data_IF_530827718781
#
_entry.id   IF_530827718781
#
_cell.length_a   1.000
_cell.length_b   1.000
_cell.length_c   1.000
_cell.angle_alpha   90.00
_cell.angle_beta   90.00
_cell.angle_gamma   90.00
#
_symmetry.space_group_name_H-M   'P 1'
#
loop_
_entity.id
_entity.type
_entity.pdbx_description
1 polymer ?
#
# COMPACT_ATOMS: atom_id res chain seq x y z
N UNK A 1 -43.50 -5.28 5.19
CA UNK A 1 -43.17 -3.76 5.44
C UNK A 1 -43.05 -3.51 3.31
N UNK A 2 -43.63 -2.77 2.98
CA UNK A 2 -44.17 -2.91 1.56
C UNK A 2 -42.82 -1.89 0.53
N UNK A 3 -41.84 -2.51 0.25
CA UNK A 3 -40.79 -2.08 -1.33
C UNK A 3 -41.85 -1.33 -2.47
N UNK A 4 -41.50 -0.22 -2.41
CA UNK A 4 -42.19 0.71 -3.70
C UNK A 4 -41.00 0.42 -4.77
N UNK A 5 -41.73 0.09 -5.76
CA UNK A 5 -40.64 -0.75 -7.00
C UNK A 5 -40.32 0.72 -7.66
N UNK A 6 -40.52 2.14 -7.37
CA UNK A 6 -40.11 3.13 -8.40
C UNK A 6 -39.34 4.19 -7.94
N UNK A 7 -38.38 3.61 -6.54
CA UNK A 7 -37.44 4.39 -6.31
C UNK A 7 -36.43 3.50 -6.77
N UNK A 8 -34.73 4.41 -7.45
CA UNK A 8 -33.39 4.30 -7.70
C UNK A 8 -33.09 3.55 -6.46
N UNK A 9 -32.32 2.25 -6.76
CA UNK A 9 -32.11 1.76 -5.39
C UNK A 9 -30.94 2.33 -4.66
N UNK A 10 -30.16 3.54 -5.67
CA UNK A 10 -29.63 4.20 -5.02
C UNK A 10 -29.92 5.34 -3.96
N UNK A 11 -31.12 5.46 -3.73
CA UNK A 11 -31.68 6.30 -2.46
C UNK A 11 -32.08 5.21 -1.68
N UNK A 12 -32.15 4.16 -1.72
CA UNK A 12 -32.56 3.05 -0.61
C UNK A 12 -31.58 2.71 0.20
N UNK A 13 -29.95 2.79 0.00
CA UNK A 13 -29.22 2.27 0.57
C UNK A 13 -28.41 3.67 1.34
N UNK A 14 -28.24 3.92 2.48
CA UNK A 14 -27.30 5.02 2.53
C UNK A 14 -26.00 4.74 2.78
N UNK A 15 -25.64 5.33 1.72
CA UNK A 15 -24.06 5.93 1.85
C UNK A 15 -23.48 7.00 3.02
N UNK A 16 -23.72 6.51 4.46
CA UNK A 16 -23.29 7.21 5.16
C UNK A 16 -21.60 6.13 5.51
N UNK A 17 -20.98 7.14 4.80
CA UNK A 17 -19.63 6.22 4.85
C UNK A 17 -18.96 6.92 6.34
N UNK A 18 -18.99 6.78 7.19
CA UNK A 18 -17.75 7.95 8.66
C UNK A 18 -16.68 7.13 8.55
N UNK A 19 -15.43 8.06 7.61
CA UNK A 19 -14.25 7.65 7.66
C UNK A 19 -13.92 6.02 7.52
N UNK A 20 -14.23 5.50 6.29
CA UNK A 20 -14.31 4.18 5.27
C UNK A 20 -14.72 3.39 5.90
N UNK A 21 -15.87 3.61 6.77
CA UNK A 21 -16.40 2.48 7.60
C UNK A 21 -18.28 2.52 6.88
N UNK A 22 -18.75 1.59 6.20
CA UNK A 22 -20.31 1.53 6.42
C UNK A 22 -21.13 1.60 7.79
N UNK A 23 -22.43 1.68 7.91
CA UNK A 23 -22.65 1.64 9.05
C UNK A 23 -22.91 0.47 10.02
N UNK A 24 -22.96 -0.22 9.13
CA UNK A 24 -22.38 -1.89 9.84
C UNK A 24 -21.39 -1.99 9.72
N UNK A 25 -20.31 -1.75 9.38
CA UNK A 25 -19.18 -1.35 10.19
C UNK A 25 -18.49 -0.93 11.22
N UNK A 26 -19.33 0.07 10.88
CA UNK A 26 -19.29 1.41 12.35
C UNK A 26 -19.60 0.78 13.60
N UNK A 27 -21.18 -0.19 13.46
CA UNK A 27 -21.30 -0.30 14.65
C UNK A 27 -20.64 -1.73 14.89
N UNK A 28 -20.20 -2.62 14.16
CA UNK A 28 -18.85 -3.83 14.76
C UNK A 28 -17.71 -3.04 15.38
N UNK A 29 -17.43 -2.14 14.46
CA UNK A 29 -16.24 -1.52 15.52
C UNK A 29 -16.70 -0.93 16.66
N UNK A 30 -17.25 0.16 16.80
CA UNK A 30 -17.94 0.43 18.02
C UNK A 30 -18.14 -0.72 19.26
N UNK A 31 -18.90 -1.75 19.05
CA UNK A 31 -19.01 -2.83 19.96
C UNK A 31 -18.12 -4.07 20.55
N UNK A 32 -17.22 -3.59 19.03
CA UNK A 32 -16.22 -4.65 19.80
C UNK A 32 -14.90 -3.51 20.00
N UNK A 33 -14.75 -2.46 20.03
CA UNK A 33 -13.85 -1.47 20.61
C UNK A 33 -14.40 -1.37 22.19
N UNK A 34 -15.77 -0.95 22.48
CA UNK A 34 -16.70 -1.50 23.40
C UNK A 34 -16.20 -2.17 24.44
N UNK A 35 -16.20 -3.90 24.18
CA UNK A 35 -16.11 -4.79 24.53
C UNK A 35 -14.90 -5.13 24.78
N UNK A 36 -13.45 -5.03 24.02
CA UNK A 36 -12.30 -4.68 24.73
C UNK A 36 -11.94 -3.95 25.63
N UNK A 37 -12.22 -2.67 25.98
CA UNK A 37 -12.30 -1.18 26.03
C UNK A 37 -12.52 -1.82 27.39
N UNK A 38 -14.29 -2.18 27.98
CA UNK A 38 -14.17 -3.15 29.21
C UNK A 38 -13.73 -4.43 29.54
N UNK A 39 -13.46 -4.95 28.65
CA UNK A 39 -12.41 -6.31 29.22
C UNK A 39 -11.02 -5.79 29.71
N UNK A 40 -10.47 -5.06 28.87
CA UNK A 40 -8.92 -4.58 29.65
C UNK A 40 -8.88 -3.33 30.57
N UNK A 41 -10.40 -3.04 31.23
CA UNK A 41 -10.82 -2.41 32.17
C UNK A 41 -10.99 -2.70 33.60
N UNK A 42 -11.42 -4.29 32.90
CA UNK A 42 -11.78 -5.29 34.31
C UNK A 42 -10.92 -5.39 35.11
N UNK A 43 -9.63 -5.36 34.07
CA UNK A 43 -7.98 -6.16 35.06
C UNK A 43 -7.86 -4.66 36.08
N UNK A 44 -7.93 -3.53 35.64
CA UNK A 44 -7.36 -2.37 36.79
C UNK A 44 -8.70 -2.23 37.75
N UNK A 45 -9.95 -2.33 37.32
CA UNK A 45 -10.84 -2.03 38.04
C UNK A 45 -11.14 -2.98 39.28
N UNK A 46 -10.44 -4.41 39.36
CA UNK A 46 -10.23 -5.28 40.04
C UNK A 46 -9.05 -4.77 41.04
N UNK A 47 -8.02 -4.83 40.46
CA UNK A 47 -7.12 -4.40 41.17
C UNK A 47 -6.95 -3.13 42.02
N UNK A 48 -7.99 -2.20 41.53
CA UNK A 48 -7.85 -0.73 42.65
C UNK A 48 -9.03 -0.72 42.84
N UNK A 49 -10.08 -1.48 43.44
CA UNK A 49 -11.60 -1.72 43.45
C UNK A 49 -12.07 -0.62 42.90
N UNK A 50 -12.30 0.04 42.24
CA UNK A 50 -12.64 0.84 41.21
C UNK A 50 -13.32 0.78 40.01
N UNK A 51 -15.16 0.50 39.82
CA UNK A 51 -15.78 -0.37 39.29
C UNK A 51 -15.84 1.06 37.91
N UNK A 52 -15.60 2.37 38.05
CA UNK A 52 -15.79 3.15 37.43
C UNK A 52 -14.69 3.35 36.10
N UNK A 53 -13.21 2.36 36.39
CA UNK A 53 -12.16 2.07 34.97
C UNK A 53 -12.95 1.26 33.99
N UNK A 54 -14.04 0.44 34.07
CA UNK A 54 -14.64 -0.03 33.43
C UNK A 54 -15.30 0.45 31.85
N UNK A 55 -16.40 1.84 32.47
CA UNK A 55 -16.75 2.60 31.29
C UNK A 55 -16.09 3.56 31.08
N UNK A 56 -14.86 3.91 31.97
CA UNK A 56 -13.61 4.64 31.48
C UNK A 56 -12.85 3.91 30.56
N UNK A 57 -12.23 2.88 30.30
CA UNK A 57 -11.86 2.27 29.75
C UNK A 57 -12.42 1.96 28.26
N UNK A 58 -13.97 1.58 28.34
CA UNK A 58 -14.60 1.03 27.09
C UNK A 58 -14.66 1.96 26.55
N UNK A 59 -15.38 3.74 26.71
CA UNK A 59 -15.49 4.14 25.81
C UNK A 59 -14.50 4.83 24.96
N UNK A 60 -13.04 5.18 25.39
CA UNK A 60 -12.32 5.23 24.85
C UNK A 60 -11.53 4.10 23.90
N UNK A 61 -11.87 2.84 24.46
CA UNK A 61 -11.71 1.05 23.23
C UNK A 61 -12.57 1.61 22.35
N UNK A 62 -13.84 2.03 22.07
CA UNK A 62 -15.02 2.14 21.33
C UNK A 62 -14.14 3.84 20.07
N UNK A 63 -13.88 4.59 21.07
CA UNK A 63 -13.14 5.15 19.99
C UNK A 63 -12.29 5.16 19.31
N UNK A 64 -11.45 4.61 19.70
CA UNK A 64 -9.98 3.78 19.08
C UNK A 64 -10.47 3.00 18.32
N UNK A 65 -11.56 2.19 18.16
CA UNK A 65 -11.61 1.28 17.28
C UNK A 65 -12.04 1.92 16.27
N UNK A 66 -13.08 3.24 15.75
CA UNK A 66 -13.58 3.62 15.30
C UNK A 66 -12.36 4.58 14.49
N UNK A 67 -11.78 5.20 15.05
CA UNK A 67 -10.58 6.04 14.80
C UNK A 67 -9.59 5.34 14.13
N UNK A 68 -9.50 3.99 14.15
CA UNK A 68 -8.39 3.08 13.41
C UNK A 68 -8.66 2.20 12.35
N UNK A 69 -10.28 1.90 12.40
CA UNK A 69 -10.95 0.95 11.70
C UNK A 69 -10.83 1.22 10.29
N UNK A 70 -11.27 2.29 9.48
CA UNK A 70 -11.26 2.38 8.52
C UNK A 70 -10.36 3.34 8.01
N UNK A 71 -9.11 3.06 8.29
CA UNK A 71 -7.94 4.43 7.83
C UNK A 71 -6.98 3.87 6.71
N UNK A 72 -6.91 2.20 6.55
CA UNK A 72 -5.48 2.35 5.35
C UNK A 72 -5.74 1.22 4.91
N UNK A 73 -6.34 1.25 3.70
CA UNK A 73 -6.26 0.49 2.76
C UNK A 73 -5.04 0.51 1.64
N UNK A 74 -3.92 -0.97 1.79
CA UNK A 74 -2.62 -0.53 0.77
C UNK A 74 -3.11 -2.14 0.08
N UNK A 75 -2.63 -1.98 -0.75
CA UNK A 75 -2.55 -2.60 -2.35
C UNK A 75 -1.92 -2.31 -2.84
N UNK A 76 -0.83 -4.02 -3.08
CA UNK A 76 0.02 -3.74 -4.12
C UNK A 76 0.12 -5.25 -4.66
N UNK A 77 0.06 -4.83 -6.50
CA UNK A 77 -0.74 -5.57 -7.46
C UNK A 77 0.45 -5.56 -8.57
N UNK A 78 1.23 -6.49 -9.00
CA UNK A 78 1.89 -6.39 -10.01
C UNK A 78 0.89 -6.71 -11.90
N UNK A 79 -0.17 -7.33 -11.47
CA UNK A 79 -0.93 -7.40 -12.34
C UNK A 79 -2.32 -7.01 -12.35
N UNK A 80 -2.68 -5.85 -13.11
CA UNK A 80 -3.98 -5.19 -12.78
C UNK A 80 -5.41 -6.04 -13.42
N UNK A 81 -4.84 -6.95 -14.26
CA UNK A 81 -5.91 -7.81 -15.10
C UNK A 81 -6.60 -9.01 -14.38
N UNK A 82 -5.65 -8.84 -12.69
CA UNK A 82 -6.18 -10.46 -12.13
C UNK A 82 -7.42 -9.81 -11.10
N UNK A 83 -8.10 -8.15 -11.45
CA UNK A 83 -9.11 -7.50 -10.92
C UNK A 83 -9.94 -7.62 -11.53
N UNK A 84 -11.30 -8.59 -10.51
CA UNK A 84 -12.35 -8.28 -11.75
C UNK A 84 -13.19 -7.04 -11.97
N UNK A 85 -14.06 -6.60 -12.76
CA UNK A 85 -14.80 -5.51 -12.96
C UNK A 85 -15.16 -4.93 -11.99
N UNK A 86 -15.89 -5.71 -10.79
CA UNK A 86 -16.66 -5.14 -9.51
C UNK A 86 -15.25 -3.96 -9.29
N UNK A 87 -14.01 -4.50 -9.04
CA UNK A 87 -13.28 -4.06 -8.04
C UNK A 87 -13.05 -2.46 -8.59
N UNK A 88 -13.85 -2.00 -9.58
CA UNK A 88 -13.56 -0.64 -10.07
C UNK A 88 -14.26 0.10 -9.27
N UNK A 89 -15.48 -0.04 -9.02
CA UNK A 89 -15.90 0.78 -7.45
C UNK A 89 -14.78 0.71 -6.22
N UNK A 90 -14.22 -0.05 -5.89
CA UNK A 90 -13.39 0.25 -4.71
C UNK A 90 -11.95 0.89 -5.29
N UNK A 91 -11.54 0.39 -6.59
CA UNK A 91 -9.86 1.30 -6.95
C UNK A 91 -10.35 2.53 -7.27
N UNK A 92 -11.74 3.01 -7.73
CA UNK A 92 -12.02 4.39 -7.92
C UNK A 92 -11.85 5.04 -7.01
N UNK A 93 -11.90 4.85 -5.33
CA UNK A 93 -11.99 4.98 -3.69
C UNK A 93 -10.78 5.29 -3.65
N UNK A 94 -9.48 5.22 -3.88
CA UNK A 94 -8.19 4.79 -3.43
C UNK A 94 -7.75 6.49 -3.90
N UNK A 95 -7.46 6.94 -2.62
CA UNK A 95 -6.74 8.27 -3.17
C UNK A 95 -4.90 8.54 -3.63
N UNK A 96 -4.58 7.32 -2.92
CA UNK A 96 -3.42 7.15 -3.75
C UNK A 96 -3.32 6.16 -4.60
N UNK A 97 -2.59 6.77 -5.58
CA UNK A 97 -2.05 5.84 -6.69
C UNK A 97 -0.72 5.52 -6.73
N UNK A 98 0.04 4.73 -6.28
CA UNK A 98 1.46 4.59 -6.88
C UNK A 98 1.89 3.84 -8.06
N UNK A 99 2.45 4.19 -9.05
CA UNK A 99 2.31 3.61 -10.34
C UNK A 99 3.68 3.42 -10.55
N UNK A 100 4.49 2.10 -10.66
CA UNK A 100 5.57 1.65 -11.21
C UNK A 100 5.70 1.84 -12.70
N UNK A 101 6.83 1.65 -13.04
CA UNK A 101 7.03 1.67 -14.72
C UNK A 101 6.33 0.61 -14.82
N UNK A 102 5.81 0.69 -16.17
CA UNK A 102 4.74 -0.22 -16.39
C UNK A 102 4.44 -0.38 -18.14
N UNK A 103 4.45 -1.11 -18.79
CA UNK A 103 3.97 -1.67 -20.44
C UNK A 103 2.58 -0.47 -20.90
N UNK A 104 2.82 -0.26 -22.10
CA UNK A 104 1.09 0.41 -22.29
C UNK A 104 0.65 0.17 -22.03
N UNK A 105 0.52 -1.10 -22.64
CA UNK A 105 -1.06 -2.18 -22.99
C UNK A 105 -1.99 -2.24 -20.69
N UNK A 106 -0.52 -2.18 -19.53
CA UNK A 106 -0.85 -2.21 -18.16
C UNK A 106 -1.71 -1.09 -18.22
N UNK A 107 -1.08 0.07 -18.71
CA UNK A 107 -1.20 1.96 -18.61
C UNK A 107 -3.20 2.22 -19.18
N UNK A 108 -3.24 0.87 -19.98
CA UNK A 108 -4.70 0.88 -20.62
C UNK A 108 -5.65 0.26 -19.29
N UNK A 109 -4.61 -0.62 -18.93
CA UNK A 109 -5.50 -1.51 -17.25
C UNK A 109 -5.83 -0.36 -16.08
N UNK A 110 -5.06 0.60 -16.05
CA UNK A 110 -4.92 1.38 -15.14
C UNK A 110 -6.24 1.93 -15.35
N UNK A 111 -6.18 2.65 -16.86
CA UNK A 111 -7.52 3.59 -17.53
C UNK A 111 -9.57 2.83 -17.13
N UNK A 112 -8.50 1.57 -17.27
CA UNK A 112 -10.22 0.61 -16.47
C UNK A 112 -10.92 1.18 -15.30
N UNK A 113 -9.61 1.06 -14.31
CA UNK A 113 -10.26 1.85 -12.79
C UNK A 113 -10.53 2.87 -12.35
N UNK A 114 -9.20 3.74 -13.22
CA UNK A 114 -9.82 4.99 -12.57
C UNK A 114 -9.07 6.04 -14.24
N UNK A 115 -9.89 6.80 -13.95
CA UNK A 115 -10.42 7.54 -15.52
C UNK A 115 -8.42 8.89 -15.18
N UNK A 116 -7.84 8.72 -16.10
CA UNK A 116 -6.94 9.69 -16.66
C UNK A 116 -6.89 10.72 -17.43
N UNK A 117 -6.08 11.76 -17.00
CA UNK A 117 -6.16 12.77 -17.92
C UNK A 117 -5.07 12.41 -19.07
N UNK A 118 -5.32 13.02 -20.00
CA UNK A 118 -3.89 12.96 -21.33
C UNK A 118 -2.48 13.08 -20.35
N UNK A 119 -2.57 14.16 -19.99
CA UNK A 119 -1.11 14.32 -19.56
C UNK A 119 -0.70 13.22 -18.29
N UNK A 120 -1.60 12.78 -17.11
CA UNK A 120 -1.43 11.80 -16.58
C UNK A 120 -0.75 10.71 -17.44
N UNK A 121 -1.73 10.08 -17.79
CA UNK A 121 -1.07 9.01 -19.17
C UNK A 121 0.16 9.64 -19.76
N UNK A 122 0.40 10.67 -20.20
CA UNK A 122 1.90 10.87 -21.21
C UNK A 122 2.66 10.55 -19.82
N UNK A 123 2.41 11.09 -18.28
CA UNK A 123 3.69 11.06 -16.89
C UNK A 123 3.81 9.50 -16.60
N UNK A 124 2.93 8.26 -17.01
CA UNK A 124 2.96 6.79 -16.74
C UNK A 124 4.24 6.20 -17.95
N UNK A 125 3.58 6.99 -19.40
CA UNK A 125 4.53 6.08 -20.39
C UNK A 125 5.80 7.09 -20.13
N UNK A 126 6.46 8.12 -19.81
CA UNK A 126 7.21 8.63 -19.63
C UNK A 126 8.38 7.79 -18.61
N UNK A 127 7.81 6.90 -17.21
CA UNK A 127 8.73 6.63 -16.15
C UNK A 127 9.42 5.42 -16.90
N UNK A 128 10.92 5.43 -16.45
CA UNK A 128 11.53 4.50 -16.77
C UNK A 128 12.17 4.02 -15.47
N UNK A 129 12.67 2.95 -16.10
CA UNK A 129 14.04 1.91 -15.27
C UNK A 129 15.13 1.88 -15.95
N UNK A 130 16.36 2.13 -14.65
CA UNK A 130 17.98 2.02 -15.17
C UNK A 130 17.96 1.05 -14.10
N UNK A 131 18.26 -0.37 -14.87
CA UNK A 131 18.77 -1.69 -14.11
C UNK A 131 19.87 -1.36 -13.47
N UNK A 132 19.89 -1.33 -11.89
CA UNK A 132 21.52 -1.41 -11.36
C UNK A 132 21.40 0.17 -10.78
N UNK A 133 20.68 0.65 -11.22
CA UNK A 133 20.84 2.78 -11.13
C UNK A 133 19.19 3.04 -10.16
N UNK A 134 18.48 3.29 -10.56
CA UNK A 134 17.25 3.91 -10.59
C UNK A 134 15.95 3.36 -11.36
N UNK A 135 14.96 3.34 -10.48
CA UNK A 135 13.43 2.93 -10.92
C UNK A 135 12.13 4.31 -10.96
N UNK A 136 12.22 4.64 -11.69
CA UNK A 136 10.96 5.79 -11.69
C UNK A 136 9.74 5.51 -11.50
N UNK A 137 8.78 6.17 -10.71
CA UNK A 137 7.15 5.93 -10.71
C UNK A 137 6.79 7.03 -10.88
N UNK A 138 5.36 6.98 -10.82
CA UNK A 138 4.69 8.07 -10.77
C UNK A 138 3.28 8.10 -9.52
N UNK A 139 3.59 9.20 -8.89
CA UNK A 139 2.24 9.23 -7.65
C UNK A 139 1.22 9.95 -8.22
N UNK A 140 -0.38 9.37 -8.24
CA UNK A 140 -1.21 10.29 -8.25
C UNK A 140 -2.26 10.45 -7.53
N UNK A 141 -2.59 11.53 -6.54
CA UNK A 141 -3.32 11.80 -5.54
C UNK A 141 -3.91 13.26 -6.05
N UNK A 142 -5.36 13.31 -5.37
CA UNK A 142 -5.45 15.05 -5.13
C UNK A 142 -5.14 15.79 -4.96
N UNK A 143 -3.80 15.86 -4.29
CA UNK A 143 -3.02 16.90 -4.12
C UNK A 143 -1.25 16.99 -4.90
N UNK A 144 -0.88 15.41 -5.37
CA UNK A 144 0.19 15.36 -5.86
C UNK A 144 -0.11 14.20 -6.35
N UNK A 145 0.47 14.90 -7.84
CA UNK A 145 0.87 14.44 -9.21
C UNK A 145 2.29 14.71 -9.42
N UNK A 146 3.10 13.52 -9.13
CA UNK A 146 4.68 13.11 -9.60
C UNK A 146 5.43 12.53 -9.83
N UNK A 147 6.15 12.46 -10.99
CA UNK A 147 6.97 11.58 -11.17
C UNK A 147 8.58 11.39 -10.16
N UNK A 148 8.52 10.40 -9.12
CA UNK A 148 9.29 10.28 -8.34
C UNK A 148 10.69 9.14 -8.93
N UNK A 149 11.73 8.95 -8.75
CA UNK A 149 12.49 8.13 -8.51
C UNK A 149 13.24 7.85 -7.25
N UNK A 150 13.15 6.52 -7.72
CA UNK A 150 13.83 5.61 -6.75
C UNK A 150 15.46 5.34 -6.64
N UNK A 151 16.35 5.87 -6.16
CA UNK A 151 17.57 5.76 -6.31
C UNK A 151 18.28 4.77 -4.93
N UNK A 152 18.46 3.30 -5.18
CA UNK A 152 18.91 2.31 -3.95
C UNK A 152 20.11 2.68 -3.83
N UNK A 153 20.62 2.37 -2.84
CA UNK A 153 21.87 1.98 -2.29
C UNK A 153 22.35 0.94 -3.07
N UNK A 154 23.50 1.27 -3.78
CA UNK A 154 24.54 0.06 -4.55
C UNK A 154 24.09 -1.13 -3.74
N UNK A 155 24.72 -1.54 -2.53
CA UNK A 155 24.67 -2.70 -1.45
C UNK A 155 23.40 -3.40 -1.24
N UNK A 156 22.28 -2.82 -1.49
CA UNK A 156 20.62 -3.01 -1.25
C UNK A 156 20.69 -3.70 -2.95
N UNK A 157 20.82 -2.84 -3.93
CA UNK A 157 20.64 -3.50 -4.73
C UNK A 157 21.59 -5.10 -5.06
N UNK A 158 22.71 -5.41 -4.48
CA UNK A 158 23.41 -6.07 -4.74
C UNK A 158 23.09 -7.66 -3.84
N UNK A 159 22.36 -7.22 -2.84
CA UNK A 159 21.59 -8.12 -2.26
C UNK A 159 20.22 -8.37 -2.55
N UNK A 160 19.79 -7.70 -3.11
CA UNK A 160 18.25 -7.76 -3.57
C UNK A 160 18.33 -8.70 -4.79
N UNK A 161 19.61 -8.72 -5.70
CA UNK A 161 19.34 -9.22 -7.01
C UNK A 161 19.58 -11.52 -6.57
N UNK A 162 18.52 -11.27 -7.24
CA UNK A 162 17.32 -12.88 -7.12
C UNK A 162 17.30 -13.59 -8.61
N UNK A 163 17.89 -12.76 -9.30
CA UNK A 163 17.87 -13.39 -11.01
C UNK A 163 19.03 -14.56 -11.56
N UNK A 164 18.36 -15.22 -12.44
CA UNK A 164 19.64 -16.51 -12.49
C UNK A 164 20.80 -15.80 -13.15
N UNK A 165 20.85 -14.87 -13.96
CA UNK A 165 22.45 -14.41 -14.23
C UNK A 165 22.93 -13.68 -13.16
N UNK A 166 22.29 -13.06 -12.58
CA UNK A 166 22.80 -12.48 -11.24
C UNK A 166 23.49 -13.00 -9.69
N UNK A 167 22.92 -14.27 -9.90
CA UNK A 167 22.88 -15.27 -8.82
C UNK A 167 24.73 -15.97 -9.46
N UNK A 168 24.10 -16.69 -10.59
CA UNK A 168 25.53 -16.93 -11.30
C UNK A 168 26.66 -15.90 -11.40
N UNK A 169 26.87 -15.13 -11.86
CA UNK A 169 27.72 -13.35 -10.77
C UNK A 169 28.15 -13.64 -9.89
N UNK A 170 27.27 -13.86 -8.86
CA UNK A 170 27.65 -13.88 -7.17
C UNK A 170 28.13 -14.84 -7.08
N UNK A 171 28.14 -16.25 -7.58
CA UNK A 171 28.65 -17.67 -7.38
C UNK A 171 30.07 -17.42 -8.22
N UNK A 172 30.36 -16.70 -9.30
CA UNK A 172 31.71 -16.91 -9.89
C UNK A 172 32.71 -16.37 -8.91
N UNK A 173 31.99 -15.05 -8.48
CA UNK A 173 32.80 -14.17 -7.79
C UNK A 173 33.66 -14.62 -6.62
N UNK A 174 32.41 -15.45 -5.78
CA UNK A 174 32.43 -16.13 -4.54
C UNK A 174 33.61 -17.46 -4.72
N UNK A 175 33.56 -18.32 -5.83
CA UNK A 175 34.58 -19.29 -6.64
C UNK A 175 35.90 -18.28 -6.68
N UNK A 176 35.67 -17.28 -7.53
CA UNK A 176 36.95 -16.36 -7.34
C UNK A 176 37.90 -15.96 -6.25
N UNK A 177 37.41 -15.57 -5.60
CA UNK A 177 37.96 -14.91 -4.54
C UNK A 177 37.90 -15.56 -3.51
N UNK A 178 37.13 -16.45 -3.14
CA UNK A 178 37.18 -17.78 -1.93
C UNK A 178 36.20 -16.67 -0.56
N UNK A 179 35.58 -16.03 -0.95
CA UNK A 179 34.90 -14.95 -0.11
C UNK A 179 33.31 -15.69 0.56
N UNK A 180 32.80 -15.60 1.27
CA UNK A 180 31.58 -15.19 1.77
C UNK A 180 30.09 -14.52 0.84
N UNK A 181 29.38 -15.29 0.52
CA UNK A 181 27.97 -14.56 -0.12
C UNK A 181 27.73 -13.07 0.07
N UNK A 182 28.15 -12.43 1.37
CA UNK A 182 27.78 -10.93 1.77
C UNK A 182 29.62 -10.35 1.21
N UNK A 183 30.43 -10.41 1.49
CA UNK A 183 31.52 -9.80 0.48
C UNK A 183 31.51 -10.09 -0.97
N UNK A 184 31.01 -11.61 -1.57
CA UNK A 184 30.55 -11.10 -3.44
C UNK A 184 29.76 -10.10 -3.16
N UNK A 185 29.04 -10.06 -2.35
CA UNK A 185 27.40 -8.47 -2.65
C UNK A 185 28.39 -7.45 -2.50
N UNK A 186 28.38 -7.04 -1.94
CA UNK A 186 29.76 -5.93 -1.39
C UNK A 186 30.91 -6.03 -2.69
N UNK A 187 31.45 -6.35 -3.25
CA UNK A 187 32.30 -6.70 -4.29
C UNK A 187 31.18 -6.16 -5.34
N UNK A 188 30.01 -6.63 -5.83
CA UNK A 188 29.28 -6.47 -7.02
C UNK A 188 28.72 -4.81 -6.89
N UNK A 189 28.01 -4.66 -5.54
CA UNK A 189 27.95 -3.49 -5.09
C UNK A 189 28.96 -1.90 -5.35
N UNK A 190 30.15 -2.21 -5.34
CA UNK A 190 31.39 -1.82 -5.18
C UNK A 190 31.53 -1.48 -6.72
N UNK A 191 31.53 -2.29 -7.73
CA UNK A 191 31.81 -3.17 -9.05
C UNK A 191 30.27 -1.52 -9.68
N UNK A 192 29.33 -2.07 -9.18
CA UNK A 192 28.23 -0.63 -9.50
C UNK A 192 28.17 0.42 -9.26
N UNK A 193 28.78 0.77 -7.99
CA UNK A 193 28.70 2.33 -6.99
C UNK A 193 29.58 3.21 -8.46
N UNK A 194 30.75 2.46 -8.76
CA UNK A 194 31.34 3.99 -9.68
C UNK A 194 30.76 4.23 -11.10
N UNK A 195 29.77 3.22 -11.31
CA UNK A 195 28.46 3.61 -12.35
C UNK A 195 27.50 5.21 -11.68
N UNK A 196 27.61 4.76 -10.93
CA UNK A 196 26.52 6.12 -10.25
C UNK A 196 26.59 7.52 -9.80
N UNK A 197 28.18 7.64 -10.13
CA UNK A 197 28.90 8.74 -9.24
C UNK A 197 28.71 10.02 -10.31
N UNK A 198 28.26 9.45 -11.62
CA UNK A 198 27.89 10.65 -13.03
C UNK A 198 26.25 11.44 -12.89
N UNK A 199 26.09 12.14 -12.58
CA UNK A 199 24.92 12.90 -12.44
C UNK A 199 24.05 13.38 -11.41
N UNK A 200 24.60 13.92 -10.27
CA UNK A 200 23.96 14.66 -9.64
C UNK A 200 23.90 15.99 -10.54
#
# INVERSE_FOLDING_TARGET
MSTIPFLPERLNREPAVFRGLTVSELLIALLVGLATGAITGTFPAILWHNWSLIPGSALPGGALAILCGGRWLWLATQNLSDFPDDAKKLLNMIEWWELLVMPPEEVEQVSRFKSLTPEQRQLLLRATKAPGKYTEGVVLSPRVEALFRVVSPALWLALGMTEKHEKAERMRIMREFGCSELEAAMKVAKAHAITSDVTT
#
